data_IF_549329389397
#
_entry.id   IF_549329389397
#
_cell.length_a   1.000
_cell.length_b   1.000
_cell.length_c   1.000
_cell.angle_alpha   90.00
_cell.angle_beta   90.00
_cell.angle_gamma   90.00
#
_symmetry.space_group_name_H-M   'P 1'
#
loop_
_entity.id
_entity.type
_entity.pdbx_description
1 polymer ?
#
# COMPACT_ATOMS: atom_id res chain seq x y z
N UNK A 1 10.04 -12.15 -9.90
CA UNK A 1 8.80 -11.72 -9.08
C UNK A 1 8.47 -10.59 -8.94
N UNK A 2 9.80 -9.70 -8.83
CA UNK A 2 9.40 -7.99 -9.03
C UNK A 2 8.43 -7.40 -9.90
N UNK A 3 7.83 -8.00 -11.01
CA UNK A 3 7.14 -6.76 -11.58
C UNK A 3 5.82 -6.81 -11.02
N UNK A 4 5.24 -8.18 -10.70
CA UNK A 4 3.95 -8.33 -10.13
C UNK A 4 4.06 -7.40 -8.78
N UNK A 5 4.94 -7.15 -7.77
CA UNK A 5 5.03 -6.50 -6.50
C UNK A 5 4.58 -5.26 -7.29
N UNK A 6 5.53 -4.63 -8.00
CA UNK A 6 5.32 -3.09 -8.59
C UNK A 6 4.02 -3.15 -9.44
N UNK A 7 3.43 -4.15 -9.49
CA UNK A 7 2.02 -3.85 -10.32
C UNK A 7 1.27 -3.61 -9.76
N UNK A 8 0.86 -4.14 -8.42
CA UNK A 8 0.21 -4.18 -7.23
C UNK A 8 0.40 -2.99 -6.32
N UNK A 9 1.35 -2.54 -5.95
CA UNK A 9 1.63 -1.15 -5.32
C UNK A 9 1.19 -0.12 -6.38
N UNK A 10 1.08 -0.29 -7.38
CA UNK A 10 0.78 1.00 -8.68
C UNK A 10 -0.79 1.06 -8.83
N UNK A 11 -1.64 -0.56 -8.50
CA UNK A 11 -2.78 -0.44 -8.13
C UNK A 11 -3.42 -0.17 -6.74
N UNK A 12 -2.71 0.04 -5.77
CA UNK A 12 -3.01 0.41 -4.57
C UNK A 12 -2.71 1.70 -4.46
N UNK A 13 -1.35 2.41 -4.91
CA UNK A 13 -1.06 3.90 -5.00
C UNK A 13 -2.14 4.81 -5.87
N UNK A 14 -2.70 4.00 -6.85
CA UNK A 14 -4.17 4.82 -7.73
C UNK A 14 -5.37 4.77 -6.87
N UNK A 15 -5.46 3.81 -6.14
CA UNK A 15 -6.90 4.10 -5.32
C UNK A 15 -6.19 4.97 -4.12
N UNK A 16 -5.55 4.89 -3.52
CA UNK A 16 -4.90 5.82 -2.46
C UNK A 16 -4.93 7.18 -2.95
N UNK A 17 -4.86 7.60 -4.25
CA UNK A 17 -5.12 8.88 -4.90
C UNK A 17 -5.82 9.20 -5.06
N UNK A 18 -6.88 8.31 -4.46
CA UNK A 18 -8.65 8.53 -4.89
C UNK A 18 -9.06 8.59 -3.70
N UNK A 19 -8.40 8.23 -2.54
CA UNK A 19 -9.47 8.21 -1.37
C UNK A 19 -9.00 9.63 -0.27
N UNK A 20 -10.09 10.45 -0.05
CA UNK A 20 -9.81 11.67 0.53
C UNK A 20 -8.72 12.22 1.30
N UNK A 21 -8.03 12.93 1.47
CA UNK A 21 -7.04 13.17 2.09
C UNK A 21 -7.18 12.79 3.71
N UNK A 22 -7.99 13.03 4.40
CA UNK A 22 -8.70 12.60 5.30
C UNK A 22 -8.52 11.13 6.23
N UNK A 23 -8.81 10.30 4.99
CA UNK A 23 -8.94 8.50 5.05
C UNK A 23 -7.01 8.42 5.00
N UNK A 24 -6.35 9.39 4.94
CA UNK A 24 -4.98 9.66 3.92
C UNK A 24 -4.16 9.52 5.80
N UNK A 25 -4.82 9.93 6.53
CA UNK A 25 -4.40 10.12 7.61
C UNK A 25 -4.70 9.88 9.16
N UNK A 26 -5.89 8.13 8.59
CA UNK A 26 -6.43 7.33 10.15
C UNK A 26 -5.20 6.31 10.17
N UNK A 27 -5.13 6.16 11.56
CA UNK A 27 -4.25 5.16 12.20
C UNK A 27 -4.04 3.31 11.15
N UNK A 28 -5.53 3.71 10.82
CA UNK A 28 -5.84 2.03 10.30
C UNK A 28 -4.49 2.08 8.43
N UNK A 29 -4.81 2.83 8.58
CA UNK A 29 -3.62 3.31 7.26
C UNK A 29 -2.23 3.15 7.05
N UNK A 30 -1.75 3.87 8.63
CA UNK A 30 0.03 3.85 8.63
C UNK A 30 0.29 2.17 9.20
N UNK A 31 -0.97 1.10 9.77
CA UNK A 31 -1.32 -0.08 10.20
C UNK A 31 -0.71 -0.58 8.77
N UNK A 32 -1.44 -0.35 7.92
CA UNK A 32 -1.84 -0.93 6.71
C UNK A 32 -1.07 -0.91 5.60
N UNK A 33 0.03 0.51 5.53
CA UNK A 33 1.11 0.28 5.26
C UNK A 33 2.40 -0.46 5.76
N UNK A 34 2.22 -0.23 7.14
CA UNK A 34 3.25 -1.48 8.17
C UNK A 34 3.12 -2.99 7.26
N UNK A 35 2.14 -3.19 7.19
CA UNK A 35 1.15 -4.86 7.15
C UNK A 35 1.79 -4.85 5.60
N UNK A 36 1.48 -3.77 4.48
CA UNK A 36 2.25 -4.22 3.59
C UNK A 36 3.35 -4.19 3.33
N UNK A 37 4.21 -2.96 3.78
CA UNK A 37 6.01 -3.38 3.55
C UNK A 37 6.29 -4.70 4.26
N UNK A 38 5.96 -4.89 5.70
CA UNK A 38 5.94 -6.99 6.36
C UNK A 38 5.53 -7.37 5.17
N UNK A 39 4.49 -7.48 4.42
CA UNK A 39 4.11 -8.66 3.30
C UNK A 39 4.85 -8.55 2.18
N UNK A 40 5.30 -7.39 1.31
CA UNK A 40 6.14 -7.14 0.78
C UNK A 40 7.55 -7.54 1.25
N UNK A 41 8.43 -7.16 1.73
CA UNK A 41 9.41 -8.15 2.68
C UNK A 41 9.44 -9.37 2.44
N UNK A 42 8.34 -9.91 3.01
CA UNK A 42 8.19 -11.46 2.98
C UNK A 42 7.89 -12.28 1.66
N UNK A 43 8.22 -11.21 0.19
CA UNK A 43 7.56 -11.80 -0.96
C UNK A 43 9.15 -11.82 -1.88
N UNK A 44 10.27 -11.55 -0.98
CA UNK A 44 11.72 -12.10 -1.41
C UNK A 44 11.82 -13.37 -1.71
#
# INVERSE_FOLDING_TARGET
LDIRKKFFMMRVMRHWHRLPREAVGAPSLEVFKARLDGALSSLV
#
